data_IF_697345990748
#
_entry.id   IF_697345990748
#
_cell.length_a   1.000
_cell.length_b   1.000
_cell.length_c   1.000
_cell.angle_alpha   90.00
_cell.angle_beta   90.00
_cell.angle_gamma   90.00
#
_symmetry.space_group_name_H-M   'P 1'
#
loop_
_entity.id
_entity.type
_entity.pdbx_description
1 polymer ?
#
# COMPACT_ATOMS: atom_id res chain seq x y z
N UNK A 1 -1.34 10.14 11.04
CA UNK A 1 -1.80 9.41 9.92
C UNK A 1 -1.19 10.35 8.63
N UNK A 2 0.15 9.38 8.29
CA UNK A 2 1.42 10.22 7.78
C UNK A 2 0.82 10.62 6.32
N UNK A 3 0.34 9.23 5.33
CA UNK A 3 -0.37 9.60 4.32
C UNK A 3 -1.67 8.68 4.32
N UNK A 4 -2.85 9.43 3.84
CA UNK A 4 -4.06 8.58 3.81
C UNK A 4 -4.39 8.86 2.18
N UNK A 5 -4.73 8.13 1.29
CA UNK A 5 -5.15 8.04 0.11
C UNK A 5 -6.76 7.72 0.45
N UNK A 6 -7.17 6.43 1.01
CA UNK A 6 -8.68 6.30 1.08
C UNK A 6 -9.12 7.91 1.76
N UNK A 7 -8.81 8.54 2.55
CA UNK A 7 -9.63 9.52 3.36
C UNK A 7 -9.41 10.47 2.54
N UNK A 8 -8.27 10.76 2.04
CA UNK A 8 -8.20 11.75 0.81
C UNK A 8 -8.94 11.54 -0.43
N UNK A 9 -9.30 10.85 -1.58
CA UNK A 9 -10.26 10.09 -2.31
C UNK A 9 -11.36 10.95 -1.74
N UNK A 10 -12.00 9.92 -0.80
CA UNK A 10 -13.19 10.23 0.27
C UNK A 10 -13.64 11.64 0.54
N UNK A 11 -12.62 12.50 1.17
CA UNK A 11 -12.86 14.02 1.05
C UNK A 11 -12.95 14.51 -0.05
N UNK A 12 -11.67 14.51 -1.04
CA UNK A 12 -11.95 15.21 -2.66
C UNK A 12 -13.60 14.59 -3.55
N UNK A 13 -13.98 13.64 -3.23
CA UNK A 13 -15.21 13.28 -3.84
C UNK A 13 -16.44 13.47 -3.14
N UNK A 14 -16.25 13.79 -1.73
CA UNK A 14 -17.42 14.69 -1.05
C UNK A 14 -17.58 16.46 -1.32
N UNK A 15 -16.24 16.62 -1.44
CA UNK A 15 -16.13 18.17 -1.72
C UNK A 15 -16.97 18.26 -3.31
N UNK A 16 -17.14 17.62 -4.20
CA UNK A 16 -17.43 17.69 -6.11
C UNK A 16 -18.62 17.02 -5.52
N UNK A 17 -18.78 16.77 -4.47
CA UNK A 17 -20.64 15.90 -4.98
C UNK A 17 -21.28 16.71 -3.97
N UNK A 18 -21.07 17.36 -2.91
CA UNK A 18 -21.54 18.81 -2.00
C UNK A 18 -21.66 19.69 -3.25
N UNK A 19 -21.28 20.24 -4.26
CA UNK A 19 -20.81 21.39 -4.71
C UNK A 19 -20.39 22.35 -4.40
N UNK A 20 -19.79 22.00 -3.16
CA UNK A 20 -18.55 23.10 -2.69
C UNK A 20 -17.17 23.15 -3.55
N UNK A 21 -17.12 22.38 -4.44
CA UNK A 21 -16.28 22.38 -5.62
C UNK A 21 -17.26 22.56 -6.80
N UNK A 22 -17.35 23.78 -7.41
CA UNK A 22 -18.43 24.08 -8.57
C UNK A 22 -17.91 22.74 -9.70
N UNK A 23 -16.28 22.76 -10.21
CA UNK A 23 -16.18 22.12 -11.64
C UNK A 23 -15.35 21.11 -11.06
N UNK A 24 -15.51 19.84 -11.35
CA UNK A 24 -14.70 18.38 -11.18
C UNK A 24 -13.15 18.55 -12.11
N UNK A 25 -13.35 20.16 -13.11
CA UNK A 25 -11.54 20.70 -13.50
C UNK A 25 -10.77 20.95 -12.74
N UNK A 26 -11.61 21.66 -11.56
CA UNK A 26 -10.76 22.48 -10.64
C UNK A 26 -10.56 21.47 -9.45
N UNK A 27 -9.18 21.00 -9.62
CA UNK A 27 -7.96 20.27 -8.69
C UNK A 27 -8.15 20.95 -7.08
N UNK A 28 -8.53 20.22 -6.39
CA UNK A 28 -8.54 20.25 -4.69
C UNK A 28 -6.91 20.09 -4.54
N UNK A 29 -6.55 20.93 -3.68
CA UNK A 29 -5.59 20.90 -2.77
C UNK A 29 -5.58 20.63 -1.18
N UNK A 30 -5.06 18.80 -1.30
CA UNK A 30 -4.93 18.97 0.54
C UNK A 30 -3.76 18.89 1.22
N UNK A 31 -3.33 20.04 1.79
CA UNK A 31 -2.32 20.41 2.91
C UNK A 31 -2.36 19.01 4.05
N UNK A 32 -1.18 18.79 4.11
CA UNK A 32 -0.95 17.53 5.16
C UNK A 32 -0.08 18.05 6.42
N UNK A 33 -0.66 17.24 7.60
CA UNK A 33 0.68 18.06 8.63
C UNK A 33 2.21 17.74 8.35
N UNK A 34 2.66 16.81 7.50
CA UNK A 34 3.70 16.66 7.15
C UNK A 34 4.47 17.75 5.97
N UNK A 35 3.75 18.77 5.73
CA UNK A 35 3.81 19.63 4.53
C UNK A 35 3.67 19.16 2.94
N UNK A 36 3.01 18.28 3.12
CA UNK A 36 2.93 17.62 1.41
C UNK A 36 1.81 18.16 1.16
N UNK A 37 1.80 18.25 -0.03
CA UNK A 37 0.01 19.04 -0.91
C UNK A 37 -0.16 17.74 -1.56
N UNK A 38 -0.96 17.38 -1.27
CA UNK A 38 -1.63 15.84 -2.02
C UNK A 38 -3.00 17.04 -3.45
N UNK A 39 -2.76 16.42 -4.36
CA UNK A 39 -3.56 17.01 -5.44
C UNK A 39 -4.90 15.89 -5.98
N UNK A 40 -6.00 16.36 -5.87
CA UNK A 40 -7.00 15.67 -6.44
C UNK A 40 -7.85 16.20 -7.51
N UNK A 41 -7.90 15.27 -8.66
CA UNK A 41 -8.43 15.93 -9.92
C UNK A 41 -9.32 15.25 -10.20
N UNK A 42 -10.73 15.85 -10.65
CA UNK A 42 -11.94 14.75 -11.16
C UNK A 42 -11.45 14.95 -12.97
N UNK A 43 -11.97 13.69 -13.10
CA UNK A 43 -11.62 13.01 -14.09
C UNK A 43 -12.98 12.63 -15.19
N UNK A 44 -12.86 12.57 -16.85
CA UNK A 44 -14.04 12.14 -17.25
C UNK A 44 -14.66 10.77 -16.84
N UNK A 45 -15.93 10.76 -16.56
CA UNK A 45 -16.93 9.78 -15.96
C UNK A 45 -16.85 9.55 -14.44
N UNK A 46 -16.60 10.71 -13.88
CA UNK A 46 -16.69 10.27 -12.43
C UNK A 46 -15.20 9.96 -11.66
N UNK A 47 -14.41 9.79 -12.44
CA UNK A 47 -13.52 9.47 -11.63
C UNK A 47 -12.28 10.82 -11.20
N UNK A 48 -11.83 10.18 -10.07
CA UNK A 48 -11.08 11.51 -9.07
C UNK A 48 -9.21 10.75 -9.55
N UNK A 49 -8.46 11.28 -9.77
CA UNK A 49 -7.16 10.92 -9.95
C UNK A 49 -6.76 11.67 -8.83
N UNK A 50 -5.44 10.94 -7.82
CA UNK A 50 -4.60 11.99 -6.86
C UNK A 50 -3.48 11.23 -7.18
N UNK A 51 -2.71 12.85 -6.96
CA UNK A 51 -1.38 12.63 -7.48
C UNK A 51 -0.44 12.28 -5.87
N UNK A 52 0.15 11.51 -6.04
CA UNK A 52 0.66 11.00 -4.82
C UNK A 52 2.47 11.78 -5.19
N UNK A 53 3.30 11.80 -4.06
CA UNK A 53 4.66 11.64 -4.27
C UNK A 53 5.12 9.94 -4.43
N UNK A 54 6.36 10.01 -5.54
CA UNK A 54 6.70 8.51 -5.65
C UNK A 54 7.65 8.58 -4.55
N UNK A 55 7.79 7.21 -3.97
CA UNK A 55 8.33 6.39 -2.97
C UNK A 55 9.03 5.36 -3.05
N UNK A 56 9.52 5.06 -4.37
CA UNK A 56 10.50 3.65 -5.00
C UNK A 56 10.72 3.04 -3.98
N UNK A 57 10.79 1.77 -3.51
CA UNK A 57 11.38 1.14 -2.76
C UNK A 57 12.67 0.60 -3.23
N UNK A 58 13.87 1.02 -2.68
CA UNK A 58 15.55 0.63 -2.62
C UNK A 58 15.46 -0.70 -2.17
N UNK A 59 16.11 -1.96 -3.23
CA UNK A 59 16.20 -2.91 -2.61
C UNK A 59 17.05 -3.49 -1.68
N UNK A 60 16.86 -4.13 -1.04
CA UNK A 60 17.91 -4.39 0.61
C UNK A 60 17.95 -6.19 0.44
N UNK A 61 19.12 -5.95 1.12
CA UNK A 61 19.34 -7.90 1.67
C UNK A 61 18.41 -7.98 3.31
N UNK A 62 17.93 -8.44 3.45
CA UNK A 62 17.64 -8.75 4.92
C UNK A 62 18.33 -9.28 5.41
N UNK A 63 18.73 -8.96 6.63
CA UNK A 63 19.62 -9.73 7.73
C UNK A 63 18.60 -11.24 8.16
N UNK A 64 19.55 -11.83 8.87
CA UNK A 64 19.08 -13.58 8.96
C UNK A 64 18.33 -13.09 10.27
N UNK A 65 18.36 -12.08 10.77
CA UNK A 65 17.00 -11.99 11.61
C UNK A 65 15.59 -11.34 11.02
N UNK A 66 15.84 -10.61 10.08
CA UNK A 66 14.69 -10.15 9.57
C UNK A 66 13.90 -11.06 8.67
N UNK A 67 14.86 -11.94 7.98
CA UNK A 67 14.28 -12.88 7.32
C UNK A 67 13.36 -13.83 7.86
N UNK A 68 13.80 -14.26 8.61
CA UNK A 68 13.01 -15.31 10.05
C UNK A 68 12.14 -14.75 10.04
N UNK A 69 11.84 -13.05 11.11
CA UNK A 69 10.42 -12.46 10.97
C UNK A 69 9.73 -12.52 10.27
N UNK A 70 10.50 -12.42 8.93
CA UNK A 70 8.91 -12.23 7.93
C UNK A 70 8.88 -13.62 7.49
N UNK A 71 9.03 -14.73 7.21
CA UNK A 71 9.20 -15.88 7.33
C UNK A 71 7.92 -15.79 8.27
N UNK A 72 7.82 -16.15 9.19
CA UNK A 72 7.09 -16.62 10.66
C UNK A 72 5.90 -15.53 10.43
N UNK A 73 5.84 -14.07 10.39
CA UNK A 73 4.65 -13.20 9.96
C UNK A 73 3.73 -13.79 9.19
N UNK A 74 4.20 -13.92 7.53
CA UNK A 74 4.01 -14.23 6.54
C UNK A 74 3.39 -15.63 6.08
N UNK A 75 3.77 -16.34 6.96
CA UNK A 75 4.27 -18.34 7.24
C UNK A 75 4.36 -18.57 5.44
N UNK A 76 5.26 -18.40 5.04
CA UNK A 76 5.97 -18.51 3.70
C UNK A 76 7.11 -19.04 3.96
N UNK A 77 7.82 -19.71 2.90
CA UNK A 77 9.22 -20.20 2.75
C UNK A 77 10.30 -18.95 1.96
N UNK A 78 11.16 -19.45 2.33
CA UNK A 78 12.71 -18.70 1.82
C UNK A 78 12.94 -18.63 0.12
N UNK A 79 12.33 -19.58 -0.38
CA UNK A 79 12.05 -19.60 -1.84
C UNK A 79 10.94 -19.11 -2.45
N UNK A 80 9.91 -18.42 -1.38
CA UNK A 80 8.88 -18.09 -2.06
C UNK A 80 9.39 -16.35 -1.92
N UNK A 81 10.58 -15.31 -1.52
CA UNK A 81 10.51 -14.29 -1.75
C UNK A 81 11.10 -13.92 -2.96
N UNK A 82 10.82 -13.45 -3.51
CA UNK A 82 11.54 -12.88 -5.37
C UNK A 82 12.31 -11.42 -5.04
N UNK A 83 11.77 -10.35 -4.18
CA UNK A 83 12.33 -9.25 -4.13
C UNK A 83 12.18 -8.86 -2.99
N UNK A 84 12.78 -7.82 -2.02
CA UNK A 84 12.91 -7.19 -1.18
C UNK A 84 13.54 -5.79 -1.25
N UNK A 85 12.79 -5.18 -0.49
CA UNK A 85 12.72 -3.51 -0.71
C UNK A 85 11.95 -2.73 0.24
N UNK A 86 13.13 -1.72 0.82
CA UNK A 86 12.50 -0.37 1.96
C UNK A 86 12.30 0.59 0.88
N UNK A 87 11.13 1.06 1.06
CA UNK A 87 10.86 2.74 1.03
C UNK A 87 10.61 3.55 2.63
N UNK A 88 10.50 4.93 2.04
CA UNK A 88 10.26 5.70 3.26
C UNK A 88 9.47 5.20 5.00
N UNK A 89 8.61 4.66 4.11
CA UNK A 89 7.59 4.27 4.77
C UNK A 89 7.28 2.98 5.53
N UNK A 90 7.18 1.79 4.57
CA UNK A 90 7.37 0.62 4.32
C UNK A 90 8.39 -0.56 3.46
N UNK A 91 8.34 -2.10 4.13
CA UNK A 91 9.20 -2.78 3.43
C UNK A 91 8.38 -3.39 2.36
N UNK A 92 8.71 -3.43 1.76
CA UNK A 92 8.44 -3.87 0.04
C UNK A 92 8.59 -5.61 -0.16
N UNK A 93 7.76 -6.67 -0.08
CA UNK A 93 8.05 -7.94 -0.87
C UNK A 93 7.63 -8.28 -2.15
N UNK A 94 8.09 -8.67 -2.56
CA UNK A 94 7.86 -9.38 -3.97
C UNK A 94 7.50 -11.10 -3.35
N UNK A 95 6.29 -11.63 -3.53
CA UNK A 95 6.51 -13.27 -3.40
C UNK A 95 6.01 -13.97 -4.95
N UNK A 96 6.24 -15.52 -4.59
CA UNK A 96 5.84 -16.29 -5.52
C UNK A 96 4.00 -15.85 -5.83
N UNK A 97 3.49 -16.55 -6.72
CA UNK A 97 2.19 -16.26 -6.76
C UNK A 97 1.54 -17.42 -5.97
N UNK A 98 1.83 -18.49 -6.47
CA UNK A 98 1.38 -19.57 -5.13
C UNK A 98 1.50 -18.99 -3.58
N UNK A 99 2.44 -18.35 -2.89
CA UNK A 99 2.95 -18.12 -1.57
C UNK A 99 1.49 -17.38 -1.28
N UNK A 100 1.49 -15.77 -2.13
CA UNK A 100 0.39 -15.04 -1.98
C UNK A 100 -0.86 -15.56 -2.04
N UNK A 101 -1.25 -16.38 -2.76
CA UNK A 101 -2.83 -17.24 -2.91
C UNK A 101 -2.95 -17.99 -1.82
N UNK A 102 -2.04 -18.47 -0.54
CA UNK A 102 -2.12 -19.01 0.60
C UNK A 102 -1.78 -18.50 1.85
N UNK A 103 -1.19 -17.25 1.23
CA UNK A 103 -1.01 -16.10 1.90
C UNK A 103 -1.60 -15.89 3.08
N UNK A 104 -1.69 -16.08 4.65
CA UNK A 104 -2.41 -16.31 5.88
C UNK A 104 -1.57 -15.29 6.90
N UNK A 105 -1.81 -14.61 7.29
CA UNK A 105 -1.08 -13.04 8.85
C UNK A 105 -1.27 -13.98 9.58
N UNK A 106 -0.23 -14.88 9.81
CA UNK A 106 -0.65 -15.89 11.29
C UNK A 106 0.49 -14.82 12.96
N UNK A 107 1.73 -14.21 12.21
CA UNK A 107 2.34 -13.53 13.74
C UNK A 107 2.44 -11.54 13.45
N UNK A 108 1.73 -11.38 14.06
CA UNK A 108 1.56 -10.09 13.64
C UNK A 108 3.14 -9.55 14.72
N UNK A 109 3.50 -9.97 15.94
CA UNK A 109 4.65 -9.43 16.60
C UNK A 109 5.52 -9.30 16.00
N UNK A 110 5.97 -10.47 15.14
CA UNK A 110 7.24 -11.02 14.39
C UNK A 110 7.19 -10.12 12.87
N UNK A 111 5.98 -9.84 12.41
CA UNK A 111 6.25 -8.39 11.50
C UNK A 111 6.39 -6.97 12.42
N UNK A 112 5.78 -6.72 13.37
CA UNK A 112 6.55 -5.55 13.81
C UNK A 112 7.44 -5.22 14.24
N UNK A 113 8.95 -6.46 14.69
CA UNK A 113 10.08 -6.68 14.49
C UNK A 113 10.35 -5.96 13.38
N UNK A 114 9.83 -6.29 12.18
CA UNK A 114 10.53 -6.19 10.92
C UNK A 114 10.99 -4.06 11.01
N UNK A 115 10.03 -3.18 11.11
CA UNK A 115 10.13 -2.12 11.48
C UNK A 115 9.28 -1.44 10.34
N UNK A 116 8.84 -0.03 10.69
CA UNK A 116 8.56 0.70 9.15
C UNK A 116 7.02 0.81 9.65
N UNK A 117 6.03 1.33 8.77
CA UNK A 117 4.97 1.68 9.46
C UNK A 117 3.63 0.43 9.05
N UNK A 118 4.45 -0.42 7.69
CA UNK A 118 3.46 -1.73 7.26
C UNK A 118 4.78 -2.54 6.42
N UNK A 119 4.24 -3.58 5.78
CA UNK A 119 4.60 -4.67 5.30
C UNK A 119 3.86 -4.38 3.58
N UNK A 120 4.06 -4.16 2.58
CA UNK A 120 3.48 -3.98 1.12
C UNK A 120 3.96 -5.52 0.64
N UNK A 121 3.22 -6.43 0.88
CA UNK A 121 3.19 -7.85 -0.26
C UNK A 121 2.64 -7.56 -1.63
N UNK A 122 3.37 -8.17 -2.69
CA UNK A 122 2.39 -8.80 -3.87
C UNK A 122 3.16 -9.14 -4.80
N UNK A 123 2.42 -9.51 -5.67
CA UNK A 123 2.92 -10.87 -6.46
C UNK A 123 2.64 -10.12 -7.80
N UNK A 124 2.99 -11.08 -9.17
CA UNK A 124 1.99 -11.09 -10.00
C UNK A 124 0.61 -11.18 -10.06
N UNK A 125 -0.11 -10.60 -11.12
CA UNK A 125 -1.33 -10.50 -10.87
C UNK A 125 -2.15 -12.31 -11.23
N UNK A 126 -2.78 -12.22 -10.23
CA UNK A 126 -3.80 -13.62 -9.66
C UNK A 126 -4.76 -13.76 -10.30
N UNK A 127 -5.43 -12.68 -11.09
CA UNK A 127 -6.39 -12.90 -12.53
C UNK A 127 -6.43 -12.21 -13.98
N UNK A 128 -7.10 -12.61 -14.57
CA UNK A 128 -7.08 -12.29 -15.69
C UNK A 128 -7.22 -10.79 -15.77
N UNK A 129 -6.26 -10.36 -16.67
CA UNK A 129 -6.05 -8.33 -16.70
C UNK A 129 -5.53 -7.97 -15.68
N UNK A 130 -5.02 -8.44 -14.15
CA UNK A 130 -4.34 -7.82 -13.24
C UNK A 130 -3.10 -8.03 -13.79
N UNK A 131 -2.37 -6.68 -13.39
CA UNK A 131 -0.31 -6.31 -13.65
C UNK A 131 0.14 -6.96 -12.09
N UNK A 132 -0.78 -6.69 -10.93
CA UNK A 132 -0.59 -7.46 -10.00
C UNK A 132 -1.11 -7.28 -8.98
N UNK A 133 -0.88 -8.19 -7.79
CA UNK A 133 -1.70 -8.20 -6.58
C UNK A 133 -1.33 -7.52 -5.37
N UNK A 134 -1.71 -7.11 -4.53
CA UNK A 134 -1.20 -6.54 -3.03
C UNK A 134 -2.11 -6.77 -2.38
N UNK A 135 -1.19 -7.04 -0.97
CA UNK A 135 -1.88 -6.51 0.90
C UNK A 135 -0.73 -5.98 1.53
N UNK A 136 -1.41 -5.01 2.26
CA UNK A 136 -1.03 -4.37 2.83
C UNK A 136 -0.71 -4.33 4.24
N UNK A 137 -0.19 -5.32 5.27
CA UNK A 137 -0.12 -5.68 6.85
C UNK A 137 0.46 -4.26 7.57
N UNK A 138 -0.72 -3.94 8.62
CA UNK A 138 -0.04 -3.17 9.54
C UNK A 138 -0.26 -2.75 11.26
N UNK A 139 1.17 -4.25 11.33
CA UNK A 139 1.14 -4.66 12.38
C UNK A 139 0.91 -3.58 13.81
N UNK A 140 1.59 -2.54 13.25
CA UNK A 140 1.32 -1.02 14.49
C UNK A 140 -0.49 -0.34 14.49
N UNK A 141 -0.76 -0.74 13.69
CA UNK A 141 -2.07 -0.13 13.96
C UNK A 141 -3.37 -1.43 15.03
N UNK A 142 -4.33 -1.23 15.21
CA UNK A 142 -5.68 -1.67 15.49
C UNK A 142 -5.94 -2.64 14.62
N UNK A 143 -5.98 -2.27 13.62
CA UNK A 143 -7.01 -2.85 12.25
C UNK A 143 -5.65 -3.50 11.32
N UNK A 144 -5.37 -5.02 11.22
CA UNK A 144 -4.36 -5.69 11.23
C UNK A 144 -4.06 -5.88 9.52
N UNK A 145 -5.35 -5.90 8.28
CA UNK A 145 -5.44 -6.54 7.19
C UNK A 145 -5.71 -5.42 6.35
N UNK A 146 -5.41 -4.76 5.10
CA UNK A 146 -5.61 -3.78 4.38
C UNK A 146 -5.74 -4.87 3.05
N UNK A 147 -6.78 -5.00 2.19
CA UNK A 147 -6.26 -5.50 0.64
C UNK A 147 -7.02 -5.01 -0.02
N UNK A 148 -5.93 -4.87 -0.98
CA UNK A 148 -6.18 -4.20 -2.28
C UNK A 148 -5.66 -4.47 -3.42
N UNK A 149 -7.51 -5.22 -4.24
CA UNK A 149 -6.36 -5.42 -5.28
C UNK A 149 -7.04 -4.02 -6.35
N UNK A 150 -5.80 -3.86 -6.98
CA UNK A 150 -5.39 -2.27 -8.04
C UNK A 150 -5.91 -3.44 -9.30
N UNK A 151 -7.16 -2.82 -9.82
CA UNK A 151 -6.80 -3.21 -11.31
C UNK A 151 -6.70 -1.60 -12.19
N UNK A 152 -5.77 -1.61 -13.38
CA UNK A 152 -4.88 -0.60 -14.26
C UNK A 152 -5.46 -0.84 -15.51
#
# INVERSE_FOLDING_TARGET
MELCGHATLASAHALYDSGKVKSRDTPIRFFTNFGEILVAEGKPNGFIQLNFPVTAPIEVILSHKESIDLLIGLSIEGGDILYAGRSVYDLFVEITVEAFNRLDVIDFDALRRLGGRGIVVTCRGTERGQDFSSRWFGPRYPIHVYIFHFHF
#
